data_IF_425010938748
#
_entry.id   IF_425010938748
#
_cell.length_a   1.000
_cell.length_b   1.000
_cell.length_c   1.000
_cell.angle_alpha   90.00
_cell.angle_beta   90.00
_cell.angle_gamma   90.00
#
_symmetry.space_group_name_H-M   'P 1'
#
loop_
_entity.id
_entity.type
_entity.pdbx_description
1 polymer ?
#
# COMPACT_ATOMS: atom_id res chain seq x y z
N UNK A 1 -9.05 -15.40 -51.19
CA UNK A 1 -9.53 -14.47 -50.12
C UNK A 1 -8.60 -13.77 -49.20
N UNK A 2 -7.69 -12.76 -49.33
CA UNK A 2 -6.58 -12.14 -48.45
C UNK A 2 -6.79 -11.99 -47.09
N UNK A 3 -5.96 -12.27 -46.30
CA UNK A 3 -6.09 -12.27 -44.62
C UNK A 3 -5.84 -11.15 -44.38
N UNK A 4 -6.64 -10.01 -43.99
CA UNK A 4 -6.10 -8.81 -43.49
C UNK A 4 -5.44 -9.06 -41.92
N UNK A 5 -4.38 -8.75 -41.58
CA UNK A 5 -3.93 -9.15 -40.54
C UNK A 5 -3.83 -7.59 -39.64
N UNK A 6 -5.00 -7.89 -38.82
CA UNK A 6 -5.01 -6.78 -37.98
C UNK A 6 -3.81 -6.12 -37.41
N UNK A 7 -3.62 -5.16 -37.91
CA UNK A 7 -2.35 -4.10 -37.01
C UNK A 7 -2.88 -3.97 -35.80
N UNK A 8 -2.73 -4.32 -34.43
CA UNK A 8 -2.65 -3.65 -33.36
C UNK A 8 -2.20 -2.62 -32.69
N UNK A 9 -2.85 -1.58 -33.15
CA UNK A 9 -2.49 -0.08 -32.13
C UNK A 9 -2.39 -0.35 -31.03
N UNK A 10 -1.35 -0.32 -30.64
CA UNK A 10 -0.45 -0.24 -29.30
C UNK A 10 -0.97 1.12 -29.05
N UNK A 11 -1.95 1.50 -28.01
CA UNK A 11 -2.78 2.52 -27.47
C UNK A 11 -1.20 3.31 -26.44
N UNK A 12 -0.45 3.60 -26.72
CA UNK A 12 0.67 4.47 -25.81
C UNK A 12 -0.12 5.77 -25.18
N UNK A 13 -0.50 5.01 -23.58
CA UNK A 13 -1.04 6.08 -22.49
C UNK A 13 0.54 7.44 -22.63
N UNK A 14 -0.15 9.00 -22.87
CA UNK A 14 0.19 9.88 -23.05
C UNK A 14 0.85 10.20 -21.45
N UNK A 15 2.56 10.70 -21.33
CA UNK A 15 3.18 10.82 -20.87
C UNK A 15 2.47 11.66 -19.22
N UNK A 16 1.65 12.63 -19.42
CA UNK A 16 1.68 14.26 -18.69
C UNK A 16 0.27 13.35 -17.49
N UNK A 17 -0.25 12.48 -17.21
CA UNK A 17 -1.00 11.80 -16.34
C UNK A 17 0.51 11.87 -15.03
N UNK A 18 1.64 11.16 -15.14
CA UNK A 18 2.53 10.15 -14.19
C UNK A 18 2.76 11.44 -13.54
N UNK A 19 3.62 12.89 -13.75
CA UNK A 19 3.58 13.80 -13.39
C UNK A 19 3.16 14.49 -11.88
N UNK A 20 1.73 14.32 -12.67
CA UNK A 20 0.34 14.93 -11.64
C UNK A 20 0.55 14.07 -10.06
N UNK A 21 0.88 12.36 -10.57
CA UNK A 21 1.06 11.31 -9.22
C UNK A 21 2.54 11.66 -8.48
N UNK A 22 3.20 11.53 -9.34
CA UNK A 22 4.49 12.15 -8.69
C UNK A 22 4.47 13.04 -7.52
N UNK A 23 4.30 14.41 -8.48
CA UNK A 23 3.90 15.36 -7.22
C UNK A 23 3.27 15.00 -5.96
N UNK A 24 1.74 14.43 -5.88
CA UNK A 24 1.09 13.96 -4.93
C UNK A 24 2.24 13.03 -3.94
N UNK A 25 3.12 11.92 -4.39
CA UNK A 25 3.75 11.57 -4.01
C UNK A 25 5.07 12.09 -3.20
N UNK A 26 5.50 13.43 -3.78
CA UNK A 26 6.24 14.26 -3.10
C UNK A 26 5.94 14.79 -2.06
N UNK A 27 4.71 15.28 -2.49
CA UNK A 27 3.66 15.54 -0.92
C UNK A 27 3.91 15.41 0.14
N UNK A 28 3.51 13.80 -0.28
CA UNK A 28 2.86 12.15 0.97
C UNK A 28 4.65 12.50 1.52
N UNK A 29 5.51 12.76 0.87
CA UNK A 29 7.09 11.85 1.32
C UNK A 29 7.34 13.60 2.31
N UNK A 30 7.02 14.75 2.50
CA UNK A 30 7.19 15.94 2.83
C UNK A 30 6.48 16.06 4.17
N UNK A 31 4.88 15.27 3.68
CA UNK A 31 4.17 15.31 5.49
C UNK A 31 4.96 14.31 5.93
N UNK A 32 5.47 13.26 5.68
CA UNK A 32 5.66 12.57 6.47
C UNK A 32 7.25 12.94 7.32
N UNK A 33 7.96 13.82 6.50
CA UNK A 33 8.78 14.59 7.09
C UNK A 33 8.79 15.58 8.23
N UNK A 34 7.44 16.10 7.76
CA UNK A 34 7.06 17.42 8.16
C UNK A 34 6.43 16.97 9.90
N UNK A 35 5.85 15.79 9.53
CA UNK A 35 5.32 14.82 11.62
C UNK A 35 6.09 14.81 11.88
N UNK A 36 7.69 14.43 11.56
CA UNK A 36 8.72 14.16 11.96
C UNK A 36 9.28 15.48 13.67
N UNK A 37 8.42 16.65 12.97
CA UNK A 37 8.89 17.37 14.19
C UNK A 37 7.99 17.88 14.83
N UNK A 38 6.65 17.19 14.84
CA UNK A 38 6.00 17.64 15.84
C UNK A 38 5.75 15.90 16.90
N UNK A 39 5.79 16.22 17.97
CA UNK A 39 5.96 15.12 19.27
C UNK A 39 4.64 15.20 19.61
N UNK A 40 3.81 14.14 18.94
CA UNK A 40 2.50 13.86 19.24
C UNK A 40 2.57 13.01 20.13
N UNK A 41 3.53 12.00 20.77
CA UNK A 41 3.37 11.71 21.84
C UNK A 41 3.15 11.89 23.32
N UNK A 42 2.93 13.44 23.21
CA UNK A 42 2.00 14.15 24.34
C UNK A 42 0.58 13.76 24.55
N UNK A 43 0.07 13.16 23.52
CA UNK A 43 -1.27 13.15 22.93
C UNK A 43 -1.94 11.41 24.13
N UNK A 44 -0.97 10.40 23.29
CA UNK A 44 -1.24 9.26 23.20
C UNK A 44 0.43 8.67 23.12
N UNK A 45 0.55 7.52 23.93
CA UNK A 45 2.02 7.09 23.96
C UNK A 45 1.78 6.20 22.35
N UNK A 46 2.67 6.27 21.49
CA UNK A 46 2.74 5.39 20.19
C UNK A 46 1.64 6.39 19.34
N UNK A 47 1.03 8.01 19.73
CA UNK A 47 0.63 8.48 18.34
C UNK A 47 1.51 8.69 17.44
N UNK A 48 2.73 8.66 17.56
CA UNK A 48 3.51 9.26 16.19
C UNK A 48 3.73 8.18 15.03
N UNK A 49 3.90 7.05 15.57
CA UNK A 49 4.14 5.62 15.27
C UNK A 49 2.67 5.17 13.93
N UNK A 50 1.23 5.62 14.70
CA UNK A 50 0.24 5.73 14.25
C UNK A 50 0.16 6.78 13.11
N UNK A 51 0.50 7.88 13.12
CA UNK A 51 0.15 8.94 12.08
C UNK A 51 1.17 8.81 10.80
N UNK A 52 2.50 8.42 11.67
CA UNK A 52 2.59 7.61 10.09
C UNK A 52 2.97 6.28 9.41
N UNK A 53 2.61 5.36 9.73
CA UNK A 53 1.83 4.34 9.52
C UNK A 53 0.61 4.66 8.88
N UNK A 54 -0.47 5.69 9.05
CA UNK A 54 -1.24 5.79 7.88
C UNK A 54 -1.24 6.99 7.05
N UNK A 55 0.28 8.16 7.36
CA UNK A 55 0.74 8.71 6.01
C UNK A 55 1.25 7.55 4.81
N UNK A 56 1.71 6.54 5.83
CA UNK A 56 2.56 5.39 5.05
C UNK A 56 1.13 4.18 4.15
N UNK A 57 0.71 4.33 4.50
CA UNK A 57 -0.89 3.55 3.85
C UNK A 57 -1.55 4.32 2.61
N UNK A 58 -1.78 5.87 2.96
CA UNK A 58 -2.09 6.46 2.31
C UNK A 58 -1.41 6.86 1.08
N UNK A 59 -0.20 6.94 1.29
CA UNK A 59 1.03 7.44 -0.13
C UNK A 59 1.17 5.97 -0.69
N UNK A 60 0.98 4.46 -0.04
CA UNK A 60 1.52 3.10 -0.41
C UNK A 60 0.06 3.01 -1.58
N UNK A 61 -1.27 3.56 -1.14
CA UNK A 61 -2.52 3.01 -2.11
C UNK A 61 -2.35 4.02 -3.39
N UNK A 62 -1.89 5.30 -3.25
CA UNK A 62 -1.81 6.05 -4.37
C UNK A 62 -0.29 5.75 -5.60
N UNK A 63 0.33 5.11 -5.10
CA UNK A 63 1.37 3.95 -6.14
C UNK A 63 1.15 2.90 -6.68
N UNK A 64 0.30 2.34 -5.68
CA UNK A 64 -0.40 1.06 -6.50
C UNK A 64 -1.53 1.62 -7.62
N UNK A 65 -2.48 2.54 -7.26
CA UNK A 65 -3.42 2.98 -7.97
C UNK A 65 -3.22 3.65 -9.57
N UNK A 66 -2.04 3.87 -9.10
CA UNK A 66 -1.12 4.98 -10.54
C UNK A 66 -0.19 4.48 -11.17
N UNK A 67 0.68 4.15 -10.40
CA UNK A 67 2.65 3.54 -10.86
C UNK A 67 2.61 2.44 -11.59
N UNK A 68 1.62 1.22 -10.64
CA UNK A 68 0.99 -0.03 -10.93
C UNK A 68 0.30 -0.04 -11.90
N UNK A 69 -0.89 0.67 -12.40
CA UNK A 69 -1.72 0.77 -13.39
C UNK A 69 -3.05 -0.27 -12.96
N UNK A 70 -3.02 -0.12 -11.39
CA UNK A 70 -4.06 -1.17 -10.98
C UNK A 70 -5.57 -0.40 -11.21
N UNK A 71 -5.90 1.04 -11.29
CA UNK A 71 -6.53 1.03 -11.99
C UNK A 71 -7.36 1.20 -13.08
N UNK A 72 -6.40 0.92 -14.11
CA UNK A 72 -6.67 0.87 -15.34
C UNK A 72 -7.31 -1.02 -15.86
N UNK A 73 -6.42 -1.45 -14.56
CA UNK A 73 -6.32 -2.57 -14.79
C UNK A 73 -7.79 -3.73 -14.86
N UNK A 74 -7.69 -4.93 -15.40
CA UNK A 74 -9.07 -5.72 -15.72
C UNK A 74 -9.38 -5.86 -14.59
N UNK A 75 -10.86 -6.34 -13.90
CA UNK A 75 -10.81 -6.69 -12.79
C UNK A 75 -10.70 -7.99 -11.85
N UNK A 76 -9.99 -8.78 -13.22
CA UNK A 76 -8.98 -10.03 -12.27
C UNK A 76 -8.25 -9.14 -11.12
N UNK A 77 -7.04 -8.51 -11.85
CA UNK A 77 -5.95 -8.10 -11.13
C UNK A 77 -6.69 -7.33 -9.67
N UNK A 78 -7.65 -6.32 -9.67
CA UNK A 78 -7.98 -6.04 -8.79
C UNK A 78 -8.12 -7.23 -7.21
N UNK A 79 -9.17 -8.04 -7.80
CA UNK A 79 -9.34 -9.17 -6.81
C UNK A 79 -8.12 -10.19 -6.53
N UNK A 80 -7.29 -10.17 -7.19
CA UNK A 80 -6.12 -10.55 -6.80
C UNK A 80 -5.41 -10.13 -5.51
N UNK A 81 -5.09 -8.56 -6.39
CA UNK A 81 -4.72 -7.89 -4.60
C UNK A 81 -5.34 -7.68 -3.93
N UNK A 82 -6.61 -7.72 -3.69
CA UNK A 82 -7.74 -7.38 -2.30
C UNK A 82 -7.00 -9.17 -1.44
N UNK A 83 -7.28 -10.28 -2.29
CA UNK A 83 -6.79 -11.35 -2.11
C UNK A 83 -5.57 -11.18 -1.57
N UNK A 84 -4.73 -10.84 -1.80
CA UNK A 84 -3.29 -10.96 -1.22
C UNK A 84 -3.33 -10.10 0.20
N UNK A 85 -3.98 -9.01 0.35
CA UNK A 85 -4.28 -8.40 1.55
C UNK A 85 -4.99 -9.14 2.65
N UNK A 86 -5.94 -9.67 2.00
CA UNK A 86 -6.77 -10.57 2.70
C UNK A 86 -6.16 -11.51 3.60
N UNK A 87 -5.36 -12.63 2.76
CA UNK A 87 -4.44 -13.79 3.00
C UNK A 87 -3.43 -13.01 4.02
N UNK A 88 -2.59 -12.02 3.63
CA UNK A 88 -1.65 -11.56 4.95
C UNK A 88 -2.52 -11.32 6.35
N UNK A 89 -3.49 -10.27 6.26
CA UNK A 89 -4.24 -10.10 6.98
C UNK A 89 -4.49 -11.44 8.47
N UNK A 90 -5.27 -12.50 7.15
CA UNK A 90 -5.20 -14.05 8.28
C UNK A 90 -3.74 -14.56 8.38
N UNK A 91 -2.67 -14.17 7.91
CA UNK A 91 -1.36 -14.78 8.48
C UNK A 91 -0.83 -14.10 9.71
N UNK A 92 -1.45 -12.98 9.56
CA UNK A 92 -1.00 -11.88 10.66
C UNK A 92 -1.65 -12.35 12.10
N UNK A 93 -2.58 -11.93 11.96
CA UNK A 93 -3.63 -12.78 12.92
C UNK A 93 -3.40 -14.02 13.81
N UNK A 94 -3.28 -15.20 12.45
CA UNK A 94 -2.47 -16.24 13.50
C UNK A 94 -1.00 -16.51 14.01
N UNK A 95 -0.50 -15.62 13.51
CA UNK A 95 0.85 -15.54 14.20
C UNK A 95 0.92 -14.22 15.23
N UNK A 96 -0.40 -13.57 15.25
CA UNK A 96 -0.24 -12.73 16.87
C UNK A 96 -1.03 -13.63 17.52
N UNK A 97 -2.24 -14.41 17.39
CA UNK A 97 -2.55 -15.23 18.02
C UNK A 97 -1.86 -16.18 18.77
N UNK A 98 -1.02 -16.89 18.10
CA UNK A 98 0.09 -18.11 18.48
C UNK A 98 0.88 -17.36 19.40
N UNK A 99 1.30 -16.44 19.54
CA UNK A 99 2.42 -15.06 20.12
C UNK A 99 1.61 -14.65 21.74
N UNK A 100 0.38 -14.53 21.40
CA UNK A 100 -0.51 -13.55 22.37
C UNK A 100 -0.88 -15.66 23.89
N UNK A 101 -0.97 -16.31 22.74
CA UNK A 101 -1.11 -17.78 23.72
C UNK A 101 -0.17 -18.24 23.81
N UNK A 102 1.15 -17.90 23.71
CA UNK A 102 2.52 -18.25 24.28
C UNK A 102 2.49 -17.87 25.82
N UNK A 103 1.77 -18.62 26.84
CA UNK A 103 1.93 -18.57 28.20
C UNK A 103 3.95 -18.77 28.37
N UNK A 104 4.07 -18.30 29.06
CA UNK A 104 5.64 -18.37 29.50
C UNK A 104 6.32 -19.92 30.14
N UNK A 105 6.02 -20.79 28.98
CA UNK A 105 6.02 -22.15 29.54
C UNK A 105 6.82 -22.51 30.57
N UNK A 106 6.94 -22.88 31.77
CA UNK A 106 7.43 -23.77 32.61
C UNK A 106 8.79 -23.19 33.00
N UNK A 107 10.02 -22.45 32.29
CA UNK A 107 11.20 -22.02 32.85
C UNK A 107 11.36 -20.91 33.50
N UNK A 108 10.13 -19.98 33.62
CA UNK A 108 10.04 -19.93 35.06
C UNK A 108 10.56 -20.58 36.19
N UNK A 109 11.44 -20.70 37.11
CA UNK A 109 11.42 -20.64 38.75
C UNK A 109 10.08 -20.99 39.59
#
# INVERSE_FOLDING_TARGET
>A
MADNHHHEEHGHIGYPGYFGVFAILVVGTLFTYWSSFWDLDSIFPGANTLLALLIAFTKMTFVMLFFMHVYWSPRLIWLSAVASFFWLAIMFAYTMQDYLTRDAGVFGI
#
